data_IF_601625206942
#
_entry.id   IF_601625206942
#
_cell.length_a   1.000
_cell.length_b   1.000
_cell.length_c   1.000
_cell.angle_alpha   90.00
_cell.angle_beta   90.00
_cell.angle_gamma   90.00
#
_symmetry.space_group_name_H-M   'P 1'
#
loop_
_entity.id
_entity.type
_entity.pdbx_description
1 polymer ?
#
# COMPACT_ATOMS: atom_id res chain seq x y z
N UNK A 1 9.64 4.12 -20.26
CA UNK A 1 9.97 3.54 -19.21
C UNK A 1 9.08 3.90 -17.79
N UNK A 2 8.56 2.77 -17.66
CA UNK A 2 7.62 3.21 -15.81
C UNK A 2 8.30 3.59 -14.82
N UNK A 3 7.76 4.72 -14.27
CA UNK A 3 8.32 5.14 -12.65
C UNK A 3 8.37 4.56 -11.78
N UNK A 4 9.12 3.61 -10.72
CA UNK A 4 8.98 2.76 -9.39
C UNK A 4 9.56 3.55 -8.39
N UNK A 5 8.90 3.92 -7.10
CA UNK A 5 9.27 4.12 -6.06
C UNK A 5 10.62 3.30 -5.62
N UNK A 6 11.81 3.36 -5.52
CA UNK A 6 12.40 2.23 -4.36
C UNK A 6 11.48 1.82 -2.79
N UNK A 7 11.67 1.22 -2.25
CA UNK A 7 11.20 0.28 -1.18
C UNK A 7 11.45 1.61 0.10
N UNK A 8 10.00 2.01 0.14
CA UNK A 8 9.18 2.59 1.63
C UNK A 8 9.37 1.96 2.67
N UNK A 9 9.62 2.73 3.79
CA UNK A 9 9.38 1.82 4.96
C UNK A 9 8.54 3.03 5.52
N UNK A 10 7.65 2.56 6.27
CA UNK A 10 6.44 2.96 7.07
C UNK A 10 6.52 2.62 8.58
N UNK A 11 7.31 2.96 9.78
CA UNK A 11 7.22 2.57 10.91
C UNK A 11 5.90 2.41 11.25
N UNK A 12 5.45 1.34 11.68
CA UNK A 12 4.31 0.51 12.55
C UNK A 12 4.54 -0.72 13.29
N UNK A 13 3.96 -0.30 15.15
CA UNK A 13 4.24 -1.59 15.76
C UNK A 13 3.25 -2.67 14.92
N UNK A 14 4.45 -3.80 15.46
CA UNK A 14 4.22 -4.98 15.35
C UNK A 14 3.12 -5.58 15.73
N UNK A 15 2.87 -5.25 16.94
CA UNK A 15 1.29 -5.81 17.50
C UNK A 15 0.07 -4.98 16.61
N UNK A 16 0.13 -4.22 15.91
CA UNK A 16 -0.83 -3.48 15.03
C UNK A 16 -0.47 -3.54 13.55
N UNK A 17 0.63 -3.60 12.90
CA UNK A 17 0.80 -3.74 11.73
C UNK A 17 -0.06 -4.78 10.54
N UNK A 18 -0.48 -6.09 11.15
CA UNK A 18 -1.22 -6.68 10.41
C UNK A 18 -2.60 -6.27 10.30
N UNK A 19 -3.02 -5.75 11.66
CA UNK A 19 -4.49 -5.57 11.23
C UNK A 19 -4.50 -4.19 10.51
N UNK A 20 -3.52 -3.36 10.93
CA UNK A 20 -3.64 -2.00 9.70
C UNK A 20 -3.60 -2.66 8.58
N UNK A 21 -2.92 -3.81 7.74
CA UNK A 21 -2.88 -3.73 6.65
C UNK A 21 -4.30 -4.58 5.88
N UNK A 22 -4.62 -5.18 7.55
CA UNK A 22 -6.32 -5.54 6.91
C UNK A 22 -7.13 -5.15 6.69
N UNK A 23 -7.40 -4.12 7.53
CA UNK A 23 -8.41 -2.60 7.51
C UNK A 23 -8.24 -2.44 6.14
N UNK A 24 -6.72 -1.95 5.52
CA UNK A 24 -6.32 -1.35 4.47
C UNK A 24 -6.82 -2.35 3.32
N UNK A 25 -6.79 -3.20 3.63
CA UNK A 25 -7.16 -4.58 2.36
C UNK A 25 -9.19 -4.80 2.69
N UNK A 26 -9.27 -4.18 3.92
CA UNK A 26 -11.05 -4.26 3.70
C UNK A 26 -11.35 -3.29 2.84
N UNK A 27 -11.17 -2.12 3.08
CA UNK A 27 -11.14 -0.78 2.29
C UNK A 27 -11.35 -0.54 1.17
N UNK A 28 -10.14 -1.00 0.35
CA UNK A 28 -9.65 -1.42 -1.07
C UNK A 28 -10.06 -1.93 -1.66
N UNK A 29 -10.96 -3.27 -1.01
CA UNK A 29 -11.64 -3.86 -1.69
C UNK A 29 -12.86 -3.86 -2.03
N UNK A 30 -13.38 -2.95 -1.33
CA UNK A 30 -14.76 -2.54 -1.85
C UNK A 30 -14.70 -1.53 -2.84
N UNK A 31 -13.46 -0.89 -3.35
CA UNK A 31 -13.58 -0.30 -4.55
C UNK A 31 -12.64 -0.84 -5.92
N UNK A 32 -11.47 -1.64 -5.54
CA UNK A 32 -10.51 -2.06 -6.14
C UNK A 32 -10.65 -3.49 -6.42
N UNK A 33 -9.97 -4.34 -7.17
CA UNK A 33 -9.29 -5.58 -7.23
C UNK A 33 -8.09 -5.62 -6.66
N UNK A 34 -8.02 -6.23 -5.56
CA UNK A 34 -7.45 -6.53 -4.85
C UNK A 34 -6.68 -7.92 -4.82
N UNK A 35 -4.85 -7.81 -5.00
CA UNK A 35 -4.00 -9.43 -4.94
C UNK A 35 -3.86 -9.66 -3.33
N UNK A 36 -4.35 -10.26 -2.78
CA UNK A 36 -3.69 -10.36 -0.83
C UNK A 36 -3.15 -11.20 -0.75
N UNK A 37 -1.90 -12.10 -1.66
CA UNK A 37 -1.18 -13.01 -1.67
C UNK A 37 0.16 -12.68 -0.17
N UNK A 38 0.71 -11.69 -0.20
CA UNK A 38 1.58 -11.16 0.65
C UNK A 38 1.75 -9.98 0.68
N UNK A 39 0.17 -9.24 1.32
CA UNK A 39 0.04 -7.80 1.58
C UNK A 39 -1.51 -7.39 0.72
N UNK A 40 -1.23 -5.95 0.56
CA UNK A 40 -1.99 -5.81 -0.56
C UNK A 40 -1.69 -4.64 -1.75
N UNK A 41 -1.89 -5.58 -2.99
CA UNK A 41 -1.32 -5.29 -3.81
C UNK A 41 -3.28 -4.81 -5.19
N UNK A 42 -2.76 -3.99 -5.79
CA UNK A 42 -3.71 -3.24 -6.51
C UNK A 42 -2.82 -3.11 -7.72
N UNK A 43 -3.63 -3.53 -9.00
CA UNK A 43 -3.16 -3.15 -10.83
C UNK A 43 -4.10 -2.05 -10.97
N UNK A 44 -3.67 -1.64 -11.60
CA UNK A 44 -4.52 -0.45 -12.61
C UNK A 44 -4.21 -0.35 -14.18
N UNK A 45 -4.79 -0.45 -15.15
CA UNK A 45 -4.09 0.00 -16.47
C UNK A 45 -2.90 0.90 -16.26
N UNK A 46 -2.49 1.54 -15.40
CA UNK A 46 -1.26 2.71 -16.07
C UNK A 46 -0.73 2.63 -14.65
N UNK A 47 -0.49 1.65 -13.94
CA UNK A 47 0.42 1.32 -12.26
C UNK A 47 0.11 0.42 -11.42
N UNK A 48 0.47 0.21 -10.43
CA UNK A 48 0.33 -0.38 -9.44
C UNK A 48 0.87 -0.19 -7.96
N UNK A 49 0.39 -0.02 -7.01
CA UNK A 49 0.85 -0.48 -5.57
C UNK A 49 0.68 -1.44 -4.80
N UNK A 50 1.66 -1.36 -3.81
CA UNK A 50 1.55 -2.78 -2.73
C UNK A 50 1.84 -1.94 -1.34
N UNK A 51 1.21 -2.55 -0.35
CA UNK A 51 1.44 -2.36 0.79
C UNK A 51 1.58 -4.00 1.24
N UNK A 52 2.44 -4.07 2.39
CA UNK A 52 2.74 -5.15 3.47
C UNK A 52 3.35 -5.04 4.56
N UNK A 53 2.48 -5.90 5.34
CA UNK A 53 3.38 -6.07 6.37
C UNK A 53 4.77 -6.45 6.94
N UNK A 54 5.76 -6.04 7.05
CA UNK A 54 7.23 -6.50 7.47
C UNK A 54 6.95 -7.74 7.94
N UNK A 55 7.81 -9.02 7.70
CA UNK A 55 7.74 -10.30 9.07
C UNK A 55 8.88 -10.46 9.41
N UNK A 56 9.71 -9.00 9.81
CA UNK A 56 10.61 -9.22 10.94
C UNK A 56 11.02 -8.34 11.15
N UNK A 57 10.33 -7.13 10.69
CA UNK A 57 10.24 -5.38 12.00
C UNK A 57 8.96 -5.17 11.77
N UNK A 58 9.15 -4.13 12.60
CA UNK A 58 8.00 -3.20 13.20
C UNK A 58 7.04 -1.99 11.86
N UNK A 59 7.58 -2.48 10.76
CA UNK A 59 7.17 -1.78 9.68
C UNK A 59 6.17 -2.24 8.69
N UNK A 60 5.97 -1.53 7.92
CA UNK A 60 5.30 -1.69 6.85
C UNK A 60 6.13 -1.34 5.56
N UNK A 61 6.14 -2.09 4.54
CA UNK A 61 7.01 -1.93 3.40
C UNK A 61 5.72 -1.61 2.02
N UNK A 62 5.90 -0.44 1.11
CA UNK A 62 5.06 0.06 0.31
C UNK A 62 5.61 0.21 -0.79
N UNK A 63 5.27 0.31 -1.86
CA UNK A 63 5.91 0.25 -3.31
C UNK A 63 5.26 0.82 -4.50
N UNK A 64 5.24 1.58 -5.29
CA UNK A 64 4.70 2.19 -6.20
C UNK A 64 5.40 2.24 -7.66
N UNK A 65 4.53 2.05 -8.74
CA UNK A 65 5.10 1.74 -9.90
C UNK A 65 3.75 2.88 -10.64
N UNK A 66 4.05 3.69 -11.92
CA UNK A 66 3.28 4.01 -12.80
C UNK A 66 4.23 4.66 -14.59
N UNK A 67 3.31 4.80 -15.46
CA UNK A 67 3.86 5.31 -16.38
C UNK A 67 4.09 6.83 -16.49
N UNK A 68 3.63 7.38 -15.49
CA UNK A 68 4.18 8.86 -15.30
C UNK A 68 4.21 9.32 -14.04
N UNK A 69 5.07 10.69 -13.26
CA UNK A 69 5.27 10.74 -12.06
C UNK A 69 3.79 11.33 -11.31
N UNK A 70 3.28 11.97 -12.23
CA UNK A 70 1.45 12.55 -11.46
C UNK A 70 0.82 11.17 -11.06
N UNK A 71 0.85 9.87 -12.17
CA UNK A 71 0.00 9.14 -11.96
C UNK A 71 0.76 8.25 -10.74
N UNK A 72 1.90 8.31 -10.78
CA UNK A 72 2.86 7.78 -9.44
C UNK A 72 2.09 7.91 -7.65
N UNK A 73 2.10 9.82 -7.99
CA UNK A 73 1.83 10.11 -6.63
C UNK A 73 0.27 10.13 -6.37
N UNK A 74 -0.82 10.10 -7.40
CA UNK A 74 -2.42 9.87 -7.35
C UNK A 74 -2.14 8.24 -6.30
N UNK A 75 -1.47 7.51 -7.40
CA UNK A 75 -1.87 6.26 -6.67
C UNK A 75 -1.18 5.77 -5.27
N UNK A 76 0.26 6.73 -4.80
CA UNK A 76 0.67 7.10 -3.90
C UNK A 76 -0.45 7.29 -2.78
N UNK A 77 -0.86 8.34 -2.84
CA UNK A 77 -1.37 9.33 -1.98
C UNK A 77 -2.78 8.79 -1.81
N UNK A 78 -3.22 7.59 -3.00
CA UNK A 78 -4.49 7.01 -2.46
C UNK A 78 -4.97 6.06 -1.46
N UNK A 79 -3.45 5.11 -1.43
CA UNK A 79 -2.73 4.02 -0.64
C UNK A 79 -2.77 4.60 0.86
N UNK A 80 -1.58 5.76 0.69
CA UNK A 80 -1.34 6.11 1.81
C UNK A 80 -2.24 7.03 2.82
N UNK A 81 -3.24 7.63 1.77
CA UNK A 81 -4.62 7.90 2.70
C UNK A 81 -5.39 7.18 3.32
N UNK A 82 -5.54 5.72 2.58
CA UNK A 82 -6.26 4.65 3.34
C UNK A 82 -5.66 4.23 4.49
N UNK A 83 -4.21 4.08 4.11
CA UNK A 83 -3.11 3.57 5.35
C UNK A 83 -3.38 4.88 7.02
N UNK A 84 -3.56 5.83 6.39
CA UNK A 84 -3.52 6.94 7.50
C UNK A 84 -5.23 6.76 8.45
N UNK A 85 -6.31 6.70 7.17
CA UNK A 85 -7.43 6.17 8.27
C UNK A 85 -7.38 5.02 8.83
N UNK A 86 -7.18 4.16 8.28
CA UNK A 86 -6.78 2.57 9.16
C UNK A 86 -5.72 2.19 9.90
N UNK A 87 -4.49 3.48 10.73
CA UNK A 87 -3.86 3.55 11.69
C UNK A 87 -5.07 4.40 12.70
N UNK A 88 -5.69 5.21 12.25
CA UNK A 88 -6.17 6.04 13.19
C UNK A 88 -7.48 5.64 13.76
N UNK A 89 -8.12 4.53 13.58
CA UNK A 89 -9.50 3.43 13.98
C UNK A 89 -8.95 2.08 14.46
#
# INVERSE_FOLDING_TARGET
>A
PAISTPEIRVECPEEIKFRVVEKVKEELKKDYEVIDIDGVRIEFPDGWGLIRASNTQPALVLRFEAETKERLEEIRSLIEGKLEEAKNT
#
